data_IF_261607594891
#
_entry.id   IF_261607594891
#
_cell.length_a   1.000
_cell.length_b   1.000
_cell.length_c   1.000
_cell.angle_alpha   90.00
_cell.angle_beta   90.00
_cell.angle_gamma   90.00
#
_symmetry.space_group_name_H-M   'P 1'
#
loop_
_entity.id
_entity.type
_entity.pdbx_description
1 polymer ?
#
# COMPACT_ATOMS: atom_id res chain seq x y z
N UNK A 1 -3.71 13.08 -25.25
CA UNK A 1 -4.17 13.21 -23.75
C UNK A 1 -3.13 12.45 -22.66
N UNK A 2 -3.27 12.77 -21.42
CA UNK A 2 -2.77 12.16 -19.95
C UNK A 2 -3.48 11.48 -19.19
N UNK A 3 -3.11 10.10 -19.49
CA UNK A 3 -3.56 9.02 -18.59
C UNK A 3 -3.63 9.09 -17.41
N UNK A 4 -2.90 9.97 -16.76
CA UNK A 4 -2.25 9.56 -15.46
C UNK A 4 -2.85 11.13 -14.68
N UNK A 5 -4.00 11.67 -14.89
CA UNK A 5 -4.45 12.85 -14.70
C UNK A 5 -4.93 12.77 -12.94
N UNK A 6 -5.54 11.58 -12.52
CA UNK A 6 -5.46 11.33 -10.86
C UNK A 6 -3.98 11.35 -10.23
N UNK A 7 -3.10 11.53 -10.56
CA UNK A 7 -1.82 11.72 -10.09
C UNK A 7 -1.64 12.89 -9.15
N UNK A 8 -2.35 12.37 -8.25
CA UNK A 8 -1.71 14.17 -6.80
C UNK A 8 -0.37 14.14 -6.81
N UNK A 9 -0.26 15.14 -5.77
CA UNK A 9 1.19 15.30 -5.49
C UNK A 9 1.94 13.90 -3.97
N UNK A 10 0.56 13.62 -3.51
CA UNK A 10 1.07 12.49 -2.73
C UNK A 10 1.17 11.20 -3.17
N UNK A 11 0.30 11.06 -4.18
CA UNK A 11 0.72 9.77 -5.09
C UNK A 11 1.83 9.90 -5.41
N UNK A 12 2.48 10.86 -6.25
CA UNK A 12 3.31 10.96 -7.25
C UNK A 12 4.75 10.66 -5.77
N UNK A 13 4.52 11.28 -4.75
CA UNK A 13 5.44 11.28 -3.68
C UNK A 13 5.94 9.07 -3.40
N UNK A 14 4.51 8.56 -3.06
CA UNK A 14 4.53 7.00 -3.35
C UNK A 14 5.38 6.45 -3.99
N UNK A 15 4.98 6.48 -5.40
CA UNK A 15 4.85 6.02 -6.72
C UNK A 15 6.86 6.03 -6.69
N UNK A 16 6.90 7.30 -6.63
CA UNK A 16 8.63 7.41 -6.91
C UNK A 16 9.67 6.94 -5.33
N UNK A 17 8.97 6.46 -4.68
CA UNK A 17 9.48 6.12 -3.60
C UNK A 17 9.59 4.36 -3.30
N UNK A 18 8.04 3.83 -4.36
CA UNK A 18 8.22 2.66 -4.19
C UNK A 18 8.97 2.23 -5.70
N UNK A 19 9.53 3.25 -6.92
CA UNK A 19 10.21 2.78 -7.76
C UNK A 19 11.69 3.01 -7.39
N UNK A 20 12.20 3.86 -6.25
CA UNK A 20 13.36 4.10 -5.93
C UNK A 20 13.66 2.47 -4.75
N UNK A 21 12.94 1.97 -4.08
CA UNK A 21 12.94 0.35 -3.18
C UNK A 21 13.26 -0.91 -4.46
N UNK A 22 11.95 -1.15 -5.45
CA UNK A 22 12.08 -1.76 -6.34
C UNK A 22 13.74 -1.66 -7.09
N UNK A 23 14.34 -0.53 -7.83
CA UNK A 23 15.86 -0.08 -7.92
C UNK A 23 16.53 -0.56 -7.25
N UNK A 24 16.45 -0.71 -5.93
CA UNK A 24 17.38 -1.29 -5.04
C UNK A 24 17.49 -3.29 -5.06
N UNK A 25 15.79 -3.32 -4.65
CA UNK A 25 15.67 -4.96 -4.78
C UNK A 25 16.50 -5.34 -6.34
N UNK A 26 16.01 -4.95 -7.51
CA UNK A 26 16.51 -5.18 -8.47
C UNK A 26 18.06 -5.28 -9.03
N UNK A 27 18.62 -4.14 -8.03
CA UNK A 27 20.45 -4.57 -8.02
C UNK A 27 20.99 -5.47 -6.94
N UNK A 28 20.08 -5.99 -5.94
CA UNK A 28 20.61 -7.37 -5.21
C UNK A 28 20.04 -8.17 -6.27
N UNK A 29 19.11 -8.43 -6.95
CA UNK A 29 19.05 -9.83 -7.97
C UNK A 29 20.01 -9.98 -8.79
N UNK A 30 20.42 -8.46 -9.35
CA UNK A 30 21.59 -8.80 -10.40
C UNK A 30 23.20 -9.20 -9.86
N UNK A 31 23.42 -8.77 -8.98
CA UNK A 31 24.36 -9.42 -7.42
C UNK A 31 24.33 -10.01 -7.03
N UNK A 32 23.17 -11.19 -7.15
CA UNK A 32 22.72 -12.43 -6.88
C UNK A 32 22.45 -12.42 -5.41
N UNK A 33 22.46 -11.43 -4.67
CA UNK A 33 22.20 -11.12 -3.41
C UNK A 33 20.41 -11.27 -2.86
N UNK A 34 19.37 -11.22 -3.98
CA UNK A 34 18.13 -11.27 -3.58
C UNK A 34 17.31 -12.18 -4.37
N UNK A 35 16.63 -12.77 -4.26
CA UNK A 35 15.37 -13.51 -5.18
C UNK A 35 14.19 -12.98 -6.26
N UNK A 36 13.86 -12.66 -7.02
CA UNK A 36 12.80 -12.30 -7.57
C UNK A 36 11.68 -12.22 -7.00
N UNK A 37 11.39 -13.03 -5.61
CA UNK A 37 10.23 -13.23 -4.78
C UNK A 37 10.06 -11.86 -4.35
N UNK A 38 11.51 -11.10 -3.76
CA UNK A 38 11.81 -9.98 -2.54
C UNK A 38 10.83 -8.64 -3.72
N UNK A 39 10.79 -8.71 -4.59
CA UNK A 39 10.17 -7.68 -5.35
C UNK A 39 8.74 -7.45 -5.20
N UNK A 40 8.33 -8.65 -5.17
CA UNK A 40 6.33 -8.85 -5.19
C UNK A 40 6.06 -9.09 -3.10
N UNK A 41 7.15 -9.05 -2.90
CA UNK A 41 6.72 -8.77 -0.90
C UNK A 41 5.63 -8.25 -0.43
N UNK A 42 4.93 -8.22 -0.26
CA UNK A 42 3.53 -7.62 0.49
C UNK A 42 3.82 -6.76 1.34
N UNK A 43 3.70 -5.37 0.59
CA UNK A 43 4.02 -4.15 1.47
C UNK A 43 3.16 -3.85 3.04
N UNK A 44 3.85 -3.70 3.80
CA UNK A 44 3.17 -3.45 5.29
C UNK A 44 2.38 -2.21 5.56
N UNK A 45 1.33 -1.98 4.81
CA UNK A 45 0.73 -0.83 5.18
C UNK A 45 0.40 0.09 5.81
N UNK A 46 -0.10 -0.84 6.81
CA UNK A 46 -0.76 -0.34 8.11
C UNK A 46 0.41 -0.78 9.28
N UNK A 47 1.94 -0.86 8.96
CA UNK A 47 2.82 -0.71 9.83
C UNK A 47 4.20 0.90 8.82
N UNK A 48 3.45 1.22 7.79
CA UNK A 48 4.09 2.36 7.33
C UNK A 48 3.60 3.28 7.55
N UNK A 49 2.60 3.95 8.54
CA UNK A 49 2.38 5.03 8.56
C UNK A 49 1.59 4.90 10.10
N UNK A 50 2.16 5.99 11.03
CA UNK A 50 1.30 5.86 12.05
C UNK A 50 -0.14 6.43 12.32
N UNK A 51 -0.68 7.27 11.04
CA UNK A 51 -1.87 7.87 11.45
C UNK A 51 -2.80 7.30 9.96
N UNK A 52 -3.81 7.10 9.85
CA UNK A 52 -4.70 6.23 9.23
C UNK A 52 -6.46 6.88 9.38
N UNK A 53 -6.63 7.85 8.14
CA UNK A 53 -8.16 7.69 7.84
C UNK A 53 -8.95 6.64 7.65
N UNK A 54 -9.79 6.27 8.59
CA UNK A 54 -10.87 5.07 8.24
C UNK A 54 -12.17 5.57 7.80
N UNK A 55 -12.01 5.65 6.32
CA UNK A 55 -13.47 5.59 5.20
C UNK A 55 -14.72 5.18 4.95
N UNK A 56 -15.40 4.97 6.06
CA UNK A 56 -16.56 3.41 5.83
C UNK A 56 -18.14 4.79 4.82
N UNK A 57 -18.29 3.24 3.72
CA UNK A 57 -19.25 3.78 3.05
C UNK A 57 -20.32 2.84 3.86
N UNK A 58 -21.53 3.59 3.99
CA UNK A 58 -23.15 2.42 4.30
C UNK A 58 -24.24 2.82 3.75
N UNK A 59 -24.77 1.77 2.86
CA UNK A 59 -25.71 1.88 2.13
C UNK A 59 -26.99 1.41 3.43
N UNK A 60 -28.37 1.98 3.17
CA UNK A 60 -29.57 1.73 3.62
C UNK A 60 -29.90 0.55 2.85
N UNK A 61 -29.14 -0.88 2.61
CA UNK A 61 -30.09 -1.64 2.81
C UNK A 61 -29.82 -3.07 4.11
N UNK A 62 -31.01 -3.24 4.69
CA UNK A 62 -31.21 -3.87 5.99
C UNK A 62 -30.15 -4.60 5.86
N UNK A 63 -29.60 -4.72 7.17
CA UNK A 63 -29.04 -5.86 8.19
C UNK A 63 -27.66 -5.13 8.62
N UNK A 64 -27.35 -4.85 9.79
CA UNK A 64 -26.15 -5.42 11.08
C UNK A 64 -25.02 -4.96 10.17
N UNK A 65 -24.33 -3.76 10.56
CA UNK A 65 -23.32 -3.20 10.49
C UNK A 65 -22.68 -3.88 12.03
N UNK A 66 -22.21 -4.95 11.84
CA UNK A 66 -21.67 -5.96 12.97
C UNK A 66 -20.16 -5.04 13.46
N UNK A 67 -19.64 -3.97 14.15
CA UNK A 67 -18.91 -3.46 14.81
C UNK A 67 -17.46 -3.93 13.89
N UNK A 68 -16.83 -3.60 12.86
CA UNK A 68 -15.83 -4.31 12.13
C UNK A 68 -15.00 -3.64 13.59
N UNK A 69 -13.97 -4.53 14.24
CA UNK A 69 -13.11 -4.84 15.31
C UNK A 69 -11.74 -4.34 14.29
N UNK A 70 -11.60 -2.86 14.57
CA UNK A 70 -10.22 -2.68 14.11
C UNK A 70 -9.15 -3.22 14.88
N UNK A 71 -10.45 -3.13 16.36
CA UNK A 71 -9.18 -4.10 17.50
C UNK A 71 -8.73 -5.66 17.10
N UNK A 72 -8.68 -5.89 15.58
CA UNK A 72 -8.10 -7.50 15.00
C UNK A 72 -7.14 -7.28 13.97
N UNK A 73 -6.49 -6.33 13.90
CA UNK A 73 -5.35 -5.74 12.55
C UNK A 73 -4.18 -5.16 13.42
N UNK A 74 -4.08 -5.63 14.97
CA UNK A 74 -2.97 -5.81 15.58
C UNK A 74 -2.82 -6.77 15.90
N UNK A 75 -2.22 -7.85 15.61
CA UNK A 75 -1.26 -9.05 16.27
C UNK A 75 -0.89 -9.58 15.06
#
# INVERSE_FOLDING_TARGET
MNSSYNVSASTLQVIRDQFENANQVCEAVEMRQAKWSALFDTFPFFEAYNNYLQTCVHGRVGWYCSKLPFGKLQH
#
